data_IF_095933568651
#
_entry.id   IF_095933568651
#
_cell.length_a   1.000
_cell.length_b   1.000
_cell.length_c   1.000
_cell.angle_alpha   90.00
_cell.angle_beta   90.00
_cell.angle_gamma   90.00
#
_symmetry.space_group_name_H-M   'P 1'
#
loop_
_entity.id
_entity.type
_entity.pdbx_description
1 polymer ?
#
# COMPACT_ATOMS: atom_id res chain seq x y z
N UNK A 1 2.69 10.41 17.80
CA UNK A 1 1.74 10.62 16.79
C UNK A 1 2.49 9.89 15.41
N UNK A 2 1.70 9.57 14.48
CA UNK A 2 2.19 8.52 13.37
C UNK A 2 2.76 9.74 12.58
N UNK A 3 4.08 9.76 11.47
CA UNK A 3 4.58 11.02 10.55
C UNK A 3 3.83 10.67 9.47
N UNK A 4 2.34 10.97 9.09
CA UNK A 4 1.65 10.28 7.72
C UNK A 4 1.98 11.39 6.63
N UNK A 5 2.52 12.62 6.55
CA UNK A 5 3.60 13.49 5.45
C UNK A 5 4.85 12.49 5.52
N UNK A 6 5.62 11.52 5.91
CA UNK A 6 6.86 11.41 5.93
C UNK A 6 6.47 9.74 4.94
N UNK A 7 5.53 9.32 5.64
CA UNK A 7 4.73 8.07 5.01
C UNK A 7 4.47 8.33 3.40
N UNK A 8 3.70 9.40 3.22
CA UNK A 8 3.42 9.74 2.13
C UNK A 8 4.47 10.32 1.07
N UNK A 9 5.30 11.09 1.69
CA UNK A 9 6.36 11.22 0.69
C UNK A 9 7.32 10.15 0.15
N UNK A 10 7.78 9.12 1.25
CA UNK A 10 8.27 7.89 0.52
C UNK A 10 7.58 7.20 -0.51
N UNK A 11 6.35 7.18 -0.04
CA UNK A 11 5.14 6.49 -1.36
C UNK A 11 5.30 7.24 -2.80
N UNK A 12 5.69 8.08 -2.28
CA UNK A 12 5.63 9.02 -4.00
C UNK A 12 7.40 9.34 -4.34
N UNK A 13 8.42 8.36 -3.55
CA UNK A 13 9.68 8.76 -3.83
C UNK A 13 10.26 7.74 -5.01
N UNK A 14 11.22 8.13 -5.69
CA UNK A 14 11.85 7.50 -6.87
C UNK A 14 12.39 6.60 -5.89
N UNK A 15 12.76 6.16 -4.78
CA UNK A 15 13.95 4.99 -4.13
C UNK A 15 12.92 4.16 -3.83
N UNK A 16 13.18 2.72 -3.85
CA UNK A 16 12.59 1.64 -4.03
C UNK A 16 12.55 1.24 -2.75
N UNK A 17 13.34 1.44 -1.82
CA UNK A 17 13.37 0.78 -0.19
C UNK A 17 12.22 1.78 0.54
N UNK A 18 12.37 3.49 -0.40
CA UNK A 18 11.45 4.11 0.45
C UNK A 18 10.07 4.06 0.64
N UNK A 19 9.41 3.36 -0.82
CA UNK A 19 8.08 3.00 -1.33
C UNK A 19 8.06 1.74 -0.70
N UNK A 20 8.67 1.01 -0.62
CA UNK A 20 8.50 -0.41 0.08
C UNK A 20 8.19 -0.03 1.83
N UNK A 21 9.26 0.54 2.33
CA UNK A 21 8.68 1.26 3.71
C UNK A 21 7.61 1.94 3.75
N UNK A 22 7.37 2.53 2.91
CA UNK A 22 5.83 3.21 2.85
C UNK A 22 4.61 2.00 2.96
N UNK A 23 4.75 1.15 1.71
CA UNK A 23 3.99 0.11 2.16
C UNK A 23 3.82 0.11 3.36
N UNK A 24 4.96 -1.22 4.25
CA UNK A 24 4.94 -1.49 5.69
C UNK A 24 3.99 -0.54 6.64
N UNK A 25 4.42 1.27 6.74
CA UNK A 25 4.11 1.55 7.68
C UNK A 25 2.43 1.90 7.48
N UNK A 26 1.93 1.78 5.78
CA UNK A 26 0.76 1.96 5.84
C UNK A 26 -0.23 0.93 5.91
N UNK A 27 0.24 -0.52 5.84
CA UNK A 27 -0.08 -1.61 6.73
C UNK A 27 -0.37 -1.25 8.26
N UNK A 28 0.33 -0.74 8.86
CA UNK A 28 0.71 -1.27 10.41
C UNK A 28 0.11 -0.29 10.80
N UNK A 29 0.37 0.83 10.12
CA UNK A 29 -0.43 2.06 11.35
C UNK A 29 -2.00 2.61 10.30
N UNK A 30 -2.36 1.50 9.54
CA UNK A 30 -3.41 2.67 8.51
C UNK A 30 -4.70 3.00 9.36
N UNK A 31 -4.63 1.96 10.80
CA UNK A 31 -6.01 2.78 11.16
C UNK A 31 -6.10 4.05 11.92
N UNK A 32 -4.24 4.21 12.43
CA UNK A 32 -4.38 5.17 13.23
C UNK A 32 -3.76 6.23 12.57
N UNK A 33 -3.90 6.18 11.14
CA UNK A 33 -3.80 7.79 10.29
C UNK A 33 -4.82 8.46 10.20
N UNK A 34 -5.09 9.80 10.38
CA UNK A 34 -5.97 10.79 10.34
C UNK A 34 -6.68 10.88 9.49
N UNK A 35 -5.52 10.68 7.89
CA UNK A 35 -6.17 11.38 6.87
C UNK A 35 -6.27 9.92 6.12
N UNK A 36 -7.46 8.95 6.03
CA UNK A 36 -7.33 7.76 5.31
C UNK A 36 -7.75 7.73 3.91
N UNK A 37 -7.98 8.92 3.32
CA UNK A 37 -8.33 8.73 2.02
C UNK A 37 -6.31 8.87 1.13
N UNK A 38 -5.76 9.84 1.82
CA UNK A 38 -4.50 10.31 0.93
C UNK A 38 -3.43 8.46 1.55
N UNK A 39 -3.88 7.98 2.91
CA UNK A 39 -3.22 6.88 2.91
C UNK A 39 -3.63 5.72 1.81
N UNK A 40 -4.61 5.26 1.92
CA UNK A 40 -5.34 4.83 0.18
C UNK A 40 -5.16 4.87 -0.59
N UNK A 41 -4.96 6.45 -1.20
CA UNK A 41 -4.27 6.38 -2.22
C UNK A 41 -2.97 6.20 -2.53
N UNK A 42 -2.06 6.26 -1.56
CA UNK A 42 -0.40 5.75 -1.56
C UNK A 42 -0.74 4.26 -1.66
N UNK A 43 -1.70 3.59 -1.11
CA UNK A 43 -1.44 2.25 -0.75
C UNK A 43 -1.86 1.61 -2.59
N UNK A 44 -3.05 2.37 -2.42
CA UNK A 44 -3.53 1.97 -4.13
C UNK A 44 -2.10 1.56 -5.12
N UNK A 45 -1.58 3.02 -5.30
CA UNK A 45 -0.65 3.46 -6.23
C UNK A 45 0.70 2.39 -6.15
N UNK A 46 1.10 1.85 -4.62
CA UNK A 46 1.99 1.19 -4.23
C UNK A 46 1.36 -0.30 -4.94
N UNK A 47 0.49 -1.19 -4.96
CA UNK A 47 -0.06 -2.15 -5.35
C UNK A 47 0.25 -1.88 -6.98
N UNK A 48 0.19 -1.07 -7.55
CA UNK A 48 0.69 -1.02 -9.03
C UNK A 48 2.00 -1.00 -9.47
N UNK A 49 2.90 -0.66 -8.26
CA UNK A 49 4.48 -0.46 -8.31
C UNK A 49 5.29 -1.28 -9.45
N UNK A 50 5.86 -0.43 -10.06
CA UNK A 50 6.65 -1.09 -11.00
C UNK A 50 7.46 -2.24 -10.82
N UNK A 51 8.02 -1.99 -9.57
CA UNK A 51 9.18 -2.85 -9.10
C UNK A 51 8.18 -3.96 -7.60
N UNK A 52 8.39 -5.45 -8.26
CA UNK A 52 7.26 -6.11 -7.49
C UNK A 52 7.90 -6.22 -6.03
N UNK A 53 8.84 -6.14 -5.11
CA UNK A 53 8.79 -6.08 -3.99
C UNK A 53 8.39 -4.99 -3.08
N UNK A 54 8.27 -3.96 -4.16
CA UNK A 54 7.26 -2.47 -3.81
C UNK A 54 5.37 -3.52 -3.72
N UNK A 55 5.46 -4.10 -4.79
CA UNK A 55 3.95 -4.64 -5.16
C UNK A 55 3.84 -5.40 -3.78
N UNK A 56 4.98 -6.60 -4.00
CA UNK A 56 4.12 -7.90 -2.85
C UNK A 56 4.34 -7.14 -1.26
N UNK A 57 4.82 -6.00 -0.96
CA UNK A 57 4.67 -5.20 0.21
C UNK A 57 3.39 -4.67 0.51
N UNK A 58 2.67 -4.12 -0.60
CA UNK A 58 1.45 -3.52 -0.91
C UNK A 58 0.49 -4.36 -0.47
N UNK A 59 0.20 -5.56 -1.21
CA UNK A 59 -0.28 -6.69 -1.17
C UNK A 59 -0.52 -7.34 0.57
N UNK A 60 0.25 -6.89 0.79
CA UNK A 60 0.34 -7.43 2.69
C UNK A 60 -0.19 -6.58 3.74
N UNK A 61 0.50 -5.48 2.96
CA UNK A 61 0.03 -4.23 3.62
C UNK A 61 -1.77 -3.92 3.27
N UNK A 62 -2.25 -4.13 1.92
CA UNK A 62 -3.84 -3.57 1.87
C UNK A 62 -4.37 -5.07 2.52
N UNK A 63 -3.80 -6.19 2.56
CA UNK A 63 -4.21 -7.26 3.89
C UNK A 63 -4.69 -6.74 4.97
N UNK A 64 -3.70 -5.96 6.00
CA UNK A 64 -3.57 -5.65 6.70
C UNK A 64 -4.64 -4.19 7.13
N UNK A 65 -4.84 -3.14 6.24
CA UNK A 65 -5.62 -1.98 5.96
C UNK A 65 -7.18 -2.35 5.79
N UNK A 66 -7.39 -3.73 5.29
CA UNK A 66 -8.19 -3.71 4.21
C UNK A 66 -10.34 -3.37 5.01
N UNK A 67 -10.09 -4.08 6.32
CA UNK A 67 -10.94 -3.38 7.54
C UNK A 67 -11.20 -2.20 7.48
N UNK A 68 -10.15 -1.39 7.46
CA UNK A 68 -10.37 0.63 7.62
C UNK A 68 -10.14 1.39 6.40
N UNK A 69 -10.23 0.62 5.52
CA UNK A 69 -10.16 1.46 4.06
C UNK A 69 -11.38 2.03 3.76
N UNK A 70 -11.90 3.14 3.04
CA UNK A 70 -12.82 3.98 2.74
C UNK A 70 -13.34 3.03 1.44
N UNK A 71 -12.64 2.73 0.19
CA UNK A 71 -13.48 2.31 -0.65
C UNK A 71 -13.04 0.44 -0.80
N UNK A 72 -13.68 0.10 -0.21
CA UNK A 72 -13.35 -1.46 -0.22
C UNK A 72 -13.56 -2.21 -1.36
N UNK A 73 -14.47 -2.06 -2.24
CA UNK A 73 -14.69 -2.42 -3.63
C UNK A 73 -13.39 -2.33 -4.54
N UNK A 74 -12.97 -1.17 -4.63
CA UNK A 74 -11.08 -0.76 -5.32
C UNK A 74 -10.06 -1.93 -4.27
N UNK A 75 -10.13 -1.84 -3.43
CA UNK A 75 -9.31 -2.63 -2.50
C UNK A 75 -9.71 -3.93 -2.62
N UNK A 76 -10.60 -4.57 -2.97
CA UNK A 76 -10.90 -5.84 -3.46
C UNK A 76 -10.39 -6.04 -4.86
N UNK A 77 -10.70 -5.04 -5.36
CA UNK A 77 -10.10 -5.52 -7.44
C UNK A 77 -8.99 -5.45 -7.27
N UNK A 78 -8.36 -4.82 -6.46
CA UNK A 78 -7.14 -4.47 -6.61
C UNK A 78 -6.36 -5.68 -5.68
N UNK A 79 -6.61 -6.45 -4.69
CA UNK A 79 -6.55 -7.95 -4.57
C UNK A 79 -6.27 -8.98 -5.31
N UNK A 80 -7.51 -8.92 -6.06
CA UNK A 80 -7.80 -9.53 -7.04
C UNK A 80 -6.89 -9.62 -8.33
N UNK A 81 -6.25 -8.27 -8.65
CA UNK A 81 -5.31 -8.05 -9.78
C UNK A 81 -4.13 -8.89 -8.90
N UNK A 82 -3.82 -8.68 -8.04
CA UNK A 82 -2.51 -8.61 -7.33
C UNK A 82 -2.50 -10.56 -7.56
N UNK A 83 -2.77 -11.04 -7.17
CA UNK A 83 -3.42 -13.13 -7.74
C UNK A 83 -3.04 -12.96 -9.03
N UNK A 84 -3.21 -12.12 -10.32
CA UNK A 84 -2.48 -12.40 -11.46
C UNK A 84 -1.13 -11.81 -11.91
N UNK A 85 -0.36 -11.04 -11.08
CA UNK A 85 0.51 -10.90 -11.31
C UNK A 85 2.01 -11.49 -11.85
N UNK A 86 2.60 -10.78 -12.62
CA UNK A 86 3.79 -11.73 -13.61
C UNK A 86 4.44 -12.05 -12.31
N UNK A 87 4.64 -11.93 -11.26
CA UNK A 87 5.72 -12.15 -10.41
C UNK A 87 5.41 -13.05 -9.39
N UNK A 88 6.03 -14.02 -9.24
CA UNK A 88 4.97 -15.15 -8.43
C UNK A 88 5.18 -14.86 -7.33
N UNK A 89 5.56 -14.30 -6.32
CA UNK A 89 6.21 -13.71 -4.99
C UNK A 89 5.00 -12.69 -4.39
N UNK A 90 4.29 -11.99 -5.81
CA UNK A 90 3.12 -11.16 -5.67
C UNK A 90 2.03 -11.71 -5.85
N UNK A 91 2.01 -12.75 -6.66
CA UNK A 91 0.79 -13.70 -6.43
C UNK A 91 0.35 -14.75 -5.44
#
# INVERSE_FOLDING_TARGET
MVDQAGIHSKAVSGDVDERRRAAYQLGSFFADLPDRDTAWKDLHKLTQDKNSRVRRRAADALGHAFQHIPDRDTAWKDLHKLTQDKDSGVR
#
